data_IF_344448902986
#
_entry.id   IF_344448902986
#
_cell.length_a   1.000
_cell.length_b   1.000
_cell.length_c   1.000
_cell.angle_alpha   90.00
_cell.angle_beta   90.00
_cell.angle_gamma   90.00
#
_symmetry.space_group_name_H-M   'P 1'
#
loop_
_entity.id
_entity.type
_entity.pdbx_description
1 polymer ?
#
# COMPACT_ATOMS: atom_id res chain seq x y z
N UNK A 1 -1.73 7.44 0.58
CA UNK A 1 -1.68 5.84 1.30
C UNK A 1 -0.77 5.77 2.55
N UNK A 2 -1.20 5.53 3.85
CA UNK A 2 -1.48 5.49 5.08
C UNK A 2 -0.05 4.52 6.01
N UNK A 3 0.68 4.18 5.06
CA UNK A 3 1.02 3.10 5.69
C UNK A 3 2.49 3.22 5.64
N UNK A 4 3.91 2.90 6.89
CA UNK A 4 5.07 3.08 6.51
C UNK A 4 5.44 2.19 5.43
N UNK A 5 6.03 3.05 4.33
CA UNK A 5 6.34 2.58 3.23
C UNK A 5 5.90 2.22 1.93
N UNK A 6 3.92 3.00 2.35
CA UNK A 6 3.22 2.91 1.31
C UNK A 6 3.13 1.73 0.52
N UNK A 7 3.24 0.58 1.64
CA UNK A 7 3.03 -0.82 1.09
C UNK A 7 1.82 -1.23 2.15
N UNK A 8 0.95 -1.98 1.93
CA UNK A 8 0.05 -3.32 2.61
C UNK A 8 0.74 -4.49 1.94
N UNK A 9 1.05 -5.17 2.74
CA UNK A 9 1.00 -6.96 2.41
C UNK A 9 -0.28 -7.89 2.78
N UNK A 10 -0.45 -7.98 1.94
CA UNK A 10 -1.75 -9.32 1.98
C UNK A 10 -1.50 -10.62 1.81
N UNK A 11 -2.06 -12.05 2.15
CA UNK A 11 -2.42 -12.92 1.93
C UNK A 11 -3.11 -13.57 1.99
N UNK A 12 -3.30 -14.49 0.81
CA UNK A 12 -4.63 -15.56 1.05
C UNK A 12 -3.65 -17.01 1.50
N UNK A 13 -4.70 -17.79 2.37
CA UNK A 13 -4.18 -18.61 2.95
C UNK A 13 -5.00 -20.23 3.06
N UNK A 14 -4.95 -21.49 2.65
CA UNK A 14 -5.61 -22.45 2.48
C UNK A 14 -5.00 -23.65 3.22
N UNK A 15 -5.95 -23.85 4.27
CA UNK A 15 -5.59 -24.97 5.45
C UNK A 15 -6.45 -26.11 4.56
N UNK A 16 -5.81 -27.22 4.97
CA UNK A 16 -6.10 -28.87 4.57
C UNK A 16 -5.91 -29.46 5.88
N UNK A 17 -7.02 -30.70 5.98
CA UNK A 17 -6.92 -31.87 6.95
C UNK A 17 -6.37 -33.14 6.42
N UNK A 18 -6.79 -32.69 4.98
CA UNK A 18 -6.50 -34.16 3.85
C UNK A 18 -4.88 -34.33 4.12
N UNK A 19 -4.14 -35.60 3.73
CA UNK A 19 -3.04 -36.05 3.51
C UNK A 19 -2.77 -34.75 2.08
N UNK A 20 -1.06 -34.54 2.07
CA UNK A 20 -0.10 -34.15 1.11
C UNK A 20 -0.70 -34.77 -0.17
N UNK A 21 -0.94 -35.63 -0.72
CA UNK A 21 -0.89 -36.27 -1.75
C UNK A 21 -2.83 -36.03 -2.32
N UNK A 22 -3.76 -35.92 -1.57
CA UNK A 22 -4.85 -35.46 -1.72
C UNK A 22 -4.85 -33.90 -2.00
N UNK A 23 -4.38 -33.31 -0.78
CA UNK A 23 -4.67 -31.69 -1.25
C UNK A 23 -4.01 -31.28 -2.17
N UNK A 24 -2.68 -31.89 -2.36
CA UNK A 24 -2.08 -31.48 -3.69
C UNK A 24 -2.90 -31.61 -5.17
N UNK A 25 -3.75 -32.36 -5.08
CA UNK A 25 -4.73 -32.16 -6.34
C UNK A 25 -5.55 -31.47 -6.89
N UNK A 26 -6.02 -30.34 -5.98
CA UNK A 26 -6.41 -28.97 -5.90
C UNK A 26 -5.57 -27.92 -5.77
N UNK A 27 -4.51 -28.01 -5.92
CA UNK A 27 -3.60 -26.86 -5.66
C UNK A 27 -3.26 -25.94 -6.75
N UNK A 28 -3.12 -26.59 -7.99
CA UNK A 28 -3.42 -25.46 -9.09
C UNK A 28 -4.59 -24.94 -9.41
N UNK A 29 -5.53 -25.43 -9.11
CA UNK A 29 -7.28 -24.80 -9.21
C UNK A 29 -6.81 -23.63 -7.82
N UNK A 30 -6.43 -24.12 -6.86
CA UNK A 30 -6.44 -22.74 -5.68
C UNK A 30 -5.42 -22.06 -6.28
N UNK A 31 -4.43 -21.68 -6.45
CA UNK A 31 -3.22 -20.82 -7.21
C UNK A 31 -3.78 -19.99 -8.05
N UNK A 32 -4.59 -20.46 -8.96
CA UNK A 32 -5.17 -19.73 -9.74
C UNK A 32 -5.98 -18.45 -9.34
N UNK A 33 -6.94 -19.71 -8.81
CA UNK A 33 -8.38 -18.82 -8.27
C UNK A 33 -7.86 -17.21 -6.99
N UNK A 34 -6.31 -17.52 -6.29
CA UNK A 34 -5.73 -16.77 -5.75
C UNK A 34 -5.12 -15.70 -6.22
N UNK A 35 -4.31 -16.37 -7.59
CA UNK A 35 -3.96 -15.23 -8.16
C UNK A 35 -4.92 -14.14 -8.77
N UNK A 36 -5.96 -14.88 -9.50
CA UNK A 36 -7.44 -14.16 -10.10
C UNK A 36 -7.76 -13.06 -8.92
N UNK A 37 -8.34 -13.39 -7.76
CA UNK A 37 -8.61 -12.51 -7.08
C UNK A 37 -7.40 -11.84 -6.13
N UNK A 38 -6.19 -11.67 -6.19
CA UNK A 38 -5.10 -10.98 -5.94
C UNK A 38 -5.31 -10.12 -6.77
N UNK A 39 -5.27 -10.61 -8.21
CA UNK A 39 -4.93 -9.07 -9.25
C UNK A 39 -6.66 -8.44 -9.10
N UNK A 40 -7.96 -8.93 -8.74
CA UNK A 40 -9.03 -8.07 -7.97
C UNK A 40 -9.08 -6.98 -7.69
N UNK A 41 -8.58 -7.59 -6.50
CA UNK A 41 -8.36 -6.50 -5.03
C UNK A 41 -7.35 -5.92 -5.65
N UNK A 42 -6.54 -5.90 -6.41
CA UNK A 42 -5.20 -5.00 -6.79
C UNK A 42 -5.61 -4.25 -8.12
N UNK A 43 -6.67 -3.70 -8.94
CA UNK A 43 -7.32 -3.64 -9.79
C UNK A 43 -8.38 -2.39 -8.80
N UNK A 44 -8.73 -3.07 -8.00
CA UNK A 44 -9.79 -2.08 -6.60
C UNK A 44 -9.17 -1.39 -5.87
N UNK A 45 -8.08 -1.70 -5.45
CA UNK A 45 -7.08 -0.97 -4.82
C UNK A 45 -6.47 0.40 -5.91
N UNK A 46 -5.92 -0.21 -6.93
CA UNK A 46 -5.23 1.02 -8.19
C UNK A 46 -6.22 2.03 -8.62
N UNK A 47 -7.82 1.75 -8.71
CA UNK A 47 -8.86 3.01 -9.24
C UNK A 47 -8.79 3.50 -7.63
N UNK A 48 -9.37 3.27 -6.61
CA UNK A 48 -9.48 4.17 -5.20
C UNK A 48 -8.55 4.68 -5.31
N UNK A 49 -6.99 4.43 -5.76
CA UNK A 49 -5.46 5.18 -5.00
C UNK A 49 -5.77 6.35 -6.45
N UNK A 50 -6.25 6.04 -7.34
CA UNK A 50 -6.25 7.34 -8.32
C UNK A 50 -7.14 8.06 -8.21
N UNK A 51 -8.00 7.78 -7.80
CA UNK A 51 -9.29 8.92 -7.25
C UNK A 51 -9.00 9.03 -5.98
N UNK A 52 -7.68 8.94 -5.20
CA UNK A 52 -7.56 9.39 -3.90
C UNK A 52 -6.55 10.24 -4.51
N UNK A 53 -5.74 10.81 -5.30
CA UNK A 53 -4.57 11.54 -5.82
C UNK A 53 -5.24 12.59 -6.44
N UNK A 54 -6.52 12.31 -7.70
CA UNK A 54 -6.88 13.26 -8.20
C UNK A 54 -7.96 13.96 -7.29
N UNK A 55 -8.78 13.60 -6.33
CA UNK A 55 -9.26 14.32 -4.72
C UNK A 55 -8.15 15.47 -3.96
N UNK A 56 -6.63 15.02 -3.86
CA UNK A 56 -6.03 14.95 -3.38
C UNK A 56 -4.76 16.10 -3.91
N UNK A 57 -5.85 16.83 -4.42
CA UNK A 57 -4.95 17.95 -5.32
C UNK A 57 -3.88 18.61 -4.03
N UNK A 58 -2.50 18.84 -4.62
CA UNK A 58 -1.49 19.87 -3.49
C UNK A 58 -1.80 20.88 -3.47
N UNK A 59 -2.70 21.16 -2.53
CA UNK A 59 -2.56 22.59 -1.49
C UNK A 59 -1.29 22.63 -1.49
N UNK A 60 -0.22 23.18 -1.84
CA UNK A 60 0.68 23.56 -1.90
C UNK A 60 1.20 24.92 -3.03
N UNK A 61 0.24 24.72 -3.77
CA UNK A 61 0.81 26.26 -4.87
C UNK A 61 0.75 27.64 -3.77
N UNK A 62 1.95 27.77 -2.56
CA UNK A 62 2.14 29.28 -2.42
C UNK A 62 2.81 30.05 -3.78
N UNK A 63 1.80 30.39 -4.35
CA UNK A 63 1.77 31.76 -4.87
C UNK A 63 2.36 32.58 -3.97
N UNK A 64 3.38 33.23 -4.00
CA UNK A 64 4.05 34.80 -3.67
C UNK A 64 4.71 35.49 -4.50
N UNK A 65 3.31 36.42 -5.40
CA UNK A 65 3.76 37.31 -6.29
C UNK A 65 3.05 38.43 -5.20
N UNK A 66 3.67 39.49 -5.16
CA UNK A 66 3.68 41.18 -4.93
C UNK A 66 3.73 41.06 -3.46
N UNK A 67 4.62 42.31 -3.20
CA UNK A 67 4.98 43.66 -4.40
C UNK A 67 6.35 44.49 -3.74
N UNK A 68 6.88 44.97 -4.50
CA UNK A 68 7.45 46.10 -3.76
C UNK A 68 8.90 46.44 -4.35
N UNK A 69 8.91 47.47 -5.31
CA UNK A 69 10.11 48.17 -5.39
C UNK A 69 11.55 48.23 -5.19
N UNK A 70 12.34 48.49 -5.70
CA UNK A 70 13.65 49.45 -5.51
C UNK A 70 14.68 49.03 -6.04
N UNK A 71 15.34 49.14 -7.16
CA UNK A 71 17.11 49.65 -7.17
C UNK A 71 17.71 49.11 -8.45
N UNK A 72 18.00 49.24 -9.71
CA UNK A 72 18.91 48.76 -10.36
C UNK A 72 20.45 48.73 -10.04
N UNK A 73 21.32 47.43 -9.65
CA UNK A 73 22.48 48.22 -10.02
C UNK A 73 23.25 47.02 -10.88
N UNK A 74 24.27 46.79 -11.34
CA UNK A 74 25.07 46.05 -12.33
C UNK A 74 26.39 45.89 -11.74
N UNK A 75 26.37 44.22 -10.83
CA UNK A 75 27.97 43.75 -10.76
C UNK A 75 27.77 42.36 -11.69
N UNK A 76 28.85 42.13 -12.52
CA UNK A 76 29.42 40.92 -13.24
C UNK A 76 30.45 40.47 -12.15
N UNK A 77 29.92 39.01 -11.66
CA UNK A 77 31.06 37.96 -11.53
C UNK A 77 30.19 36.66 -11.13
N UNK A 78 30.31 35.69 -11.58
CA UNK A 78 31.17 34.59 -11.03
C UNK A 78 31.94 33.91 -11.31
N UNK A 79 32.84 33.40 -10.73
CA UNK A 79 33.90 31.77 -11.17
C UNK A 79 32.96 30.52 -11.12
N UNK A 80 33.30 30.02 -11.65
CA UNK A 80 32.68 27.98 -11.25
C UNK A 80 33.03 27.45 -10.64
N UNK A 81 31.72 26.39 -10.22
CA UNK A 81 32.33 25.72 -9.18
C UNK A 81 31.72 24.27 -10.04
N UNK A 82 32.61 23.15 -9.58
CA UNK A 82 32.97 22.12 -10.57
C UNK A 82 31.55 20.92 -9.81
N UNK A 83 30.99 20.58 -10.93
CA UNK A 83 30.04 19.01 -10.95
C UNK A 83 30.62 17.84 -10.13
N UNK A 84 29.97 17.75 -9.05
CA UNK A 84 30.40 16.26 -8.65
C UNK A 84 29.93 15.05 -9.29
N UNK A 85 30.00 14.51 -10.26
CA UNK A 85 29.10 12.96 -10.45
C UNK A 85 29.48 11.66 -9.67
N UNK A 86 28.31 11.12 -9.57
CA UNK A 86 28.16 9.67 -9.17
C UNK A 86 27.77 9.42 -7.38
N UNK A 87 26.62 8.86 -7.77
CA UNK A 87 26.10 7.45 -6.92
C UNK A 87 25.42 6.63 -7.40
N UNK A 88 24.78 5.48 -7.80
CA UNK A 88 24.03 4.68 -7.94
C UNK A 88 23.66 3.84 -6.63
N UNK A 89 22.78 4.38 -6.10
CA UNK A 89 22.06 3.12 -5.11
C UNK A 89 20.60 3.67 -4.88
N UNK A 90 19.59 2.71 -4.59
CA UNK A 90 19.99 1.06 -4.65
C UNK A 90 18.29 0.66 -4.72
N UNK A 91 18.32 -0.68 -4.75
CA UNK A 91 17.35 -1.59 -5.71
C UNK A 91 16.11 -1.90 -4.02
N UNK A 92 15.29 -0.84 -4.14
CA UNK A 92 14.33 -1.39 -2.56
C UNK A 92 13.88 -2.41 -2.81
N UNK A 93 14.46 -3.35 -2.70
CA UNK A 93 13.75 -4.51 -2.35
C UNK A 93 14.06 -5.14 -0.89
N UNK A 94 13.20 -4.42 -0.06
CA UNK A 94 13.04 -4.46 1.68
C UNK A 94 11.75 -4.78 1.78
N UNK A 95 11.04 -6.16 1.55
CA UNK A 95 10.04 -6.24 2.44
C UNK A 95 10.31 -7.02 3.65
N UNK A 96 10.15 -5.72 4.69
CA UNK A 96 10.57 -5.93 6.34
C UNK A 96 9.64 -6.50 7.16
N UNK A 97 9.58 -7.10 7.66
CA UNK A 97 8.19 -8.06 8.46
C UNK A 97 8.89 -7.47 9.83
N UNK A 98 8.54 -6.11 10.48
CA UNK A 98 8.55 -5.71 11.98
C UNK A 98 8.03 -6.34 12.86
N UNK A 99 7.79 -7.44 13.58
CA UNK A 99 7.68 -7.89 14.46
C UNK A 99 8.63 -7.30 15.89
N UNK A 100 9.82 -6.99 14.96
CA UNK A 100 10.88 -6.19 15.45
C UNK A 100 11.13 -4.77 16.47
N UNK A 101 10.06 -4.27 17.03
CA UNK A 101 10.69 -3.45 18.14
C UNK A 101 9.44 -2.58 18.53
N UNK A 102 9.61 -3.23 20.49
CA UNK A 102 9.39 -3.05 21.56
C UNK A 102 8.47 -2.10 22.29
N UNK A 103 7.16 -2.27 22.49
CA UNK A 103 7.14 -0.89 23.57
C UNK A 103 6.40 0.00 22.73
N UNK A 104 4.80 0.42 23.00
CA UNK A 104 3.79 0.71 22.93
C UNK A 104 3.47 1.38 23.89
N UNK A 105 3.21 0.72 24.98
CA UNK A 105 2.61 1.41 26.60
C UNK A 105 3.32 2.33 27.04
N UNK A 106 4.45 3.10 26.95
CA UNK A 106 5.05 4.27 27.86
C UNK A 106 4.68 5.59 26.81
N UNK A 107 3.58 5.58 25.90
CA UNK A 107 3.82 6.96 25.18
C UNK A 107 2.46 7.42 25.22
N UNK A 108 1.71 6.84 26.55
CA UNK A 108 0.38 8.03 27.16
C UNK A 108 0.45 8.63 27.93
N UNK A 109 1.66 9.57 28.11
CA UNK A 109 1.82 10.64 29.47
C UNK A 109 2.56 11.47 29.19
N UNK A 110 2.26 12.48 27.27
CA UNK A 110 2.74 12.74 27.03
C UNK A 110 1.98 14.05 26.62
N UNK A 111 0.98 14.81 26.98
CA UNK A 111 0.28 15.54 26.02
C UNK A 111 0.64 16.86 25.65
N UNK A 112 -0.05 16.49 23.79
CA UNK A 112 0.50 17.50 23.11
C UNK A 112 -0.60 17.28 21.64
N UNK A 113 -1.08 18.60 21.19
CA UNK A 113 -2.05 18.37 20.08
C UNK A 113 -1.54 17.78 18.89
N UNK A 114 -0.74 16.94 19.06
CA UNK A 114 -0.12 15.91 17.74
C UNK A 114 -1.07 15.35 16.67
N UNK A 115 -1.55 15.68 15.44
CA UNK A 115 -2.21 14.91 14.02
C UNK A 115 -2.68 13.39 15.13
N UNK A 116 -3.68 13.49 15.06
CA UNK A 116 -4.55 12.07 16.26
C UNK A 116 -3.59 10.69 15.01
N UNK A 117 -3.28 10.06 15.64
CA UNK A 117 -2.28 8.65 14.87
C UNK A 117 -3.40 8.33 13.27
N UNK A 118 -2.48 8.74 12.22
CA UNK A 118 -3.20 8.01 10.89
C UNK A 118 -3.93 7.12 11.18
N UNK A 119 -5.16 6.76 11.35
CA UNK A 119 -6.02 5.52 11.42
C UNK A 119 -5.87 4.67 10.31
N UNK A 120 -5.03 3.48 10.73
CA UNK A 120 -4.34 2.74 9.45
C UNK A 120 -5.95 1.98 8.85
N UNK A 121 -6.02 2.62 7.12
CA UNK A 121 -6.93 2.39 6.64
C UNK A 121 -7.34 0.44 6.39
N UNK A 122 -8.34 0.55 6.45
CA UNK A 122 -8.81 -1.31 6.57
C UNK A 122 -8.84 -1.27 4.80
N UNK A 123 -8.67 -2.43 4.55
CA UNK A 123 -8.88 -3.35 3.36
C UNK A 123 -10.05 -2.56 2.30
N UNK A 124 -11.01 -3.02 2.91
CA UNK A 124 -12.28 -2.11 2.63
C UNK A 124 -12.15 -0.39 2.12
N UNK A 125 -11.62 0.22 2.99
CA UNK A 125 -11.39 1.19 2.77
C UNK A 125 -9.79 2.25 1.50
N UNK A 126 -9.21 0.91 1.40
CA UNK A 126 -8.46 0.90 0.30
C UNK A 126 -8.60 0.90 -0.85
N UNK A 127 -9.47 -0.43 -1.27
CA UNK A 127 -9.87 -0.56 -2.42
C UNK A 127 -11.56 -0.03 -2.71
N UNK A 128 -11.86 1.03 -2.12
CA UNK A 128 -13.28 1.97 -2.36
C UNK A 128 -14.57 1.51 -1.87
N UNK A 129 -14.37 0.16 -1.21
CA UNK A 129 -15.57 -1.00 -1.09
C UNK A 129 -15.84 -0.93 0.22
N UNK A 130 -17.73 -0.68 0.51
CA UNK A 130 -17.30 -1.09 1.48
C UNK A 130 -18.09 -2.46 2.06
N UNK A 131 -18.91 -2.61 0.82
CA UNK A 131 -19.30 -4.02 1.02
C UNK A 131 -18.45 -5.31 0.26
N UNK A 132 -16.74 -4.85 0.40
CA UNK A 132 -15.74 -5.89 -0.20
C UNK A 132 -15.57 -7.48 0.57
N UNK A 133 -15.85 -7.25 1.86
CA UNK A 133 -15.61 -8.58 2.21
C UNK A 133 -17.09 -9.97 1.97
N UNK A 134 -17.97 -8.66 1.77
CA UNK A 134 -19.46 -10.12 1.42
C UNK A 134 -18.98 -10.15 0.29
N UNK A 135 -18.78 -9.70 -0.94
CA UNK A 135 -18.31 -10.34 -2.33
C UNK A 135 -17.45 -10.80 -2.01
N UNK A 136 -15.89 -11.12 -1.21
CA UNK A 136 -14.82 -11.68 -1.59
C UNK A 136 -15.26 -13.30 -0.12
N UNK A 137 -16.10 -12.60 0.48
CA UNK A 137 -16.49 -14.16 0.93
C UNK A 137 -17.30 -14.85 0.17
N UNK A 138 -18.25 -14.39 -0.95
CA UNK A 138 -19.27 -15.04 -1.87
C UNK A 138 -18.20 -15.90 -2.59
N UNK A 139 -16.77 -15.15 -3.19
CA UNK A 139 -15.76 -15.67 -4.06
C UNK A 139 -15.18 -16.92 -3.19
N UNK A 140 -14.86 -16.88 -1.79
CA UNK A 140 -14.30 -17.83 -1.17
C UNK A 140 -15.32 -19.21 -1.18
N UNK A 141 -16.28 -18.91 -0.80
CA UNK A 141 -17.66 -20.17 -0.71
C UNK A 141 -17.50 -20.93 -2.08
N UNK A 142 -17.31 -20.21 -3.21
CA UNK A 142 -17.61 -20.59 -4.34
C UNK A 142 -16.71 -21.84 -4.54
N UNK A 143 -15.41 -20.78 -4.46
CA UNK A 143 -13.89 -21.67 -4.47
C UNK A 143 -13.81 -22.89 -3.13
N UNK A 144 -14.08 -23.28 -2.20
CA UNK A 144 -14.73 -24.08 -1.56
C UNK A 144 -15.32 -25.04 -1.91
N UNK A 145 -16.30 -24.98 -2.63
CA UNK A 145 -17.63 -25.70 -3.11
C UNK A 145 -16.36 -26.67 -4.30
N UNK A 146 -16.54 -25.93 -5.17
CA UNK A 146 -15.44 -26.43 -6.35
C UNK A 146 -14.45 -27.26 -6.07
N UNK A 147 -13.21 -26.71 -4.77
CA UNK A 147 -12.32 -27.42 -4.30
C UNK A 147 -12.94 -28.67 -3.49
N UNK A 148 -14.09 -28.78 -3.08
CA UNK A 148 -14.76 -30.22 -2.25
C UNK A 148 -15.31 -30.92 -4.11
N UNK A 149 -16.11 -30.40 -4.32
CA UNK A 149 -16.43 -31.25 -5.69
C UNK A 149 -15.19 -32.39 -6.82
N UNK A 150 -13.85 -31.18 -6.63
CA UNK A 150 -12.57 -31.89 -7.33
C UNK A 150 -12.13 -32.79 -6.62
N UNK A 151 -12.31 -32.95 -5.12
CA UNK A 151 -11.01 -33.78 -4.28
C UNK A 151 -12.16 -34.99 -3.85
N UNK A 152 -14.32 -34.88 -4.07
CA UNK A 152 -14.31 -35.92 -4.36
C UNK A 152 -14.49 -36.55 -6.15
N UNK A 153 -13.79 -35.82 -6.67
CA UNK A 153 -14.04 -36.53 -8.40
C UNK A 153 -12.70 -37.60 -8.79
#
# INVERSE_FOLDING_TARGET
MHARGHKRVYAFLALSTHKERLAMKTFSMISTAFGNLASWIQQLAEVEAERTATNSSPTGSVLLQQGGGGHPQPHPHPHPQPSALDAPAAVDRSGSSFFAGGSAFTRRMNGGPGPSPLKARGLAELVGQPDFFIELHGKFVQLLLEVGVALNS
#
